data_IF_742786542922
#
_entry.id   IF_742786542922
#
_cell.length_a   1.000
_cell.length_b   1.000
_cell.length_c   1.000
_cell.angle_alpha   90.00
_cell.angle_beta   90.00
_cell.angle_gamma   90.00
#
_symmetry.space_group_name_H-M   'P 1'
#
loop_
_entity.id
_entity.type
_entity.pdbx_description
1 polymer ?
#
# COMPACT_ATOMS: atom_id res chain seq x y z
N UNK A 1 -10.06 6.70 -0.80
CA UNK A 1 -9.13 6.39 -0.33
C UNK A 1 -9.17 6.14 0.75
N UNK A 2 -8.16 5.59 1.88
CA UNK A 2 -7.75 5.46 3.25
C UNK A 2 -6.93 6.11 3.83
N UNK A 3 -7.07 6.80 4.39
CA UNK A 3 -6.06 8.02 5.44
C UNK A 3 -6.30 7.23 6.53
N UNK A 4 -5.33 6.24 7.01
CA UNK A 4 -4.99 5.76 8.65
C UNK A 4 -4.44 6.59 9.43
N UNK A 5 -3.74 7.25 8.74
CA UNK A 5 -3.17 8.46 10.32
C UNK A 5 -4.33 9.48 10.67
N UNK A 6 -5.36 9.87 9.81
CA UNK A 6 -6.10 10.68 10.07
C UNK A 6 -7.18 9.78 11.09
N UNK A 7 -7.61 8.56 11.08
CA UNK A 7 -8.44 7.66 11.62
C UNK A 7 -7.97 7.69 12.75
N UNK A 8 -6.24 6.98 12.41
CA UNK A 8 -5.60 6.65 14.08
C UNK A 8 -5.56 7.88 14.99
N UNK A 9 -5.21 9.08 14.88
CA UNK A 9 -5.61 9.86 15.50
C UNK A 9 -6.91 10.42 15.84
N UNK A 10 -8.00 10.53 15.24
CA UNK A 10 -9.08 11.28 15.24
C UNK A 10 -10.25 10.20 16.30
N UNK A 11 -10.21 8.76 15.58
CA UNK A 11 -11.01 8.24 15.66
C UNK A 11 -10.27 7.02 16.83
N UNK A 12 -9.03 6.41 16.40
CA UNK A 12 -8.75 4.95 17.43
C UNK A 12 -7.83 5.64 18.67
N UNK A 13 -7.75 6.95 18.64
CA UNK A 13 -6.82 7.14 19.83
C UNK A 13 -5.27 6.94 19.98
N UNK A 14 -5.11 7.05 18.59
CA UNK A 14 -3.59 6.68 18.82
C UNK A 14 -3.15 5.27 18.69
N UNK A 15 -3.92 4.43 19.17
CA UNK A 15 -3.91 2.89 19.87
C UNK A 15 -3.53 1.67 18.81
N UNK A 16 -3.79 2.40 17.65
CA UNK A 16 -3.72 1.34 16.45
C UNK A 16 -2.54 1.84 15.38
N UNK A 17 -1.88 0.21 15.23
CA UNK A 17 -0.39 0.15 14.44
C UNK A 17 -1.25 -0.10 12.62
N UNK A 18 -0.82 -0.03 11.70
CA UNK A 18 -1.20 -0.03 10.76
C UNK A 18 -0.87 -1.75 10.47
N UNK A 19 -1.67 -2.38 9.82
CA UNK A 19 -1.08 -3.56 9.28
C UNK A 19 -0.59 -3.82 7.63
N UNK A 20 0.38 -4.22 7.47
CA UNK A 20 1.27 -4.34 6.55
C UNK A 20 1.40 -5.39 5.88
N UNK A 21 0.35 -6.60 6.57
CA UNK A 21 0.84 -8.14 5.97
C UNK A 21 -0.56 -8.44 6.56
N UNK A 22 -0.95 -10.03 5.62
CA UNK A 22 -1.73 -10.69 6.26
C UNK A 22 -1.43 -11.41 7.68
N UNK A 23 -0.24 -11.67 8.11
CA UNK A 23 0.00 -12.18 9.23
C UNK A 23 0.66 -11.28 10.04
N UNK A 24 -0.26 -10.30 10.57
CA UNK A 24 0.38 -9.40 11.92
C UNK A 24 1.23 -9.58 12.36
N UNK A 25 2.49 -9.32 13.05
CA UNK A 25 2.89 -9.88 14.59
C UNK A 25 3.40 -11.47 14.66
N UNK A 26 3.08 -11.83 13.62
CA UNK A 26 3.94 -13.12 13.17
C UNK A 26 5.03 -13.49 12.64
N UNK A 27 6.01 -14.42 12.93
CA UNK A 27 7.13 -15.02 12.31
C UNK A 27 6.86 -14.84 10.79
N UNK A 28 5.22 -15.00 10.10
CA UNK A 28 5.00 -15.54 8.69
C UNK A 28 4.23 -14.25 8.29
N UNK A 29 4.60 -12.78 8.81
CA UNK A 29 4.45 -11.50 8.25
C UNK A 29 5.62 -10.95 7.34
N UNK A 30 5.29 -10.59 6.49
CA UNK A 30 6.43 -10.05 5.70
C UNK A 30 6.78 -8.91 6.13
N UNK A 31 7.94 -8.77 6.04
CA UNK A 31 8.84 -7.42 6.92
C UNK A 31 10.02 -7.41 5.57
N UNK A 32 10.24 -6.10 5.60
CA UNK A 32 11.71 -5.83 4.62
C UNK A 32 11.74 -6.20 3.43
N UNK A 33 13.13 -5.95 2.50
CA UNK A 33 12.58 -6.65 1.13
C UNK A 33 12.75 -8.25 1.53
N UNK A 34 12.61 -8.69 0.03
CA UNK A 34 12.71 -10.15 0.16
C UNK A 34 13.79 -10.78 0.10
N UNK A 35 14.09 -11.54 0.95
CA UNK A 35 14.96 -12.58 1.22
C UNK A 35 15.11 -13.69 -0.09
N UNK A 36 16.82 -14.50 -0.38
CA UNK A 36 16.99 -15.37 -1.20
C UNK A 36 15.80 -16.19 -1.13
N UNK A 37 15.32 -16.80 -0.36
CA UNK A 37 14.55 -18.00 -0.36
C UNK A 37 13.37 -17.74 -0.77
N UNK A 38 12.76 -16.67 -0.35
CA UNK A 38 11.70 -15.93 -0.82
C UNK A 38 11.56 -15.79 -2.19
N UNK A 39 12.35 -15.46 -2.28
CA UNK A 39 13.03 -14.67 -4.20
C UNK A 39 12.91 -16.40 -4.61
N UNK A 40 13.80 -17.01 -4.13
CA UNK A 40 13.46 -18.42 -5.27
C UNK A 40 11.59 -19.14 -5.44
N UNK A 41 11.62 -18.92 -4.34
CA UNK A 41 9.94 -19.50 -3.87
C UNK A 41 8.95 -18.62 -5.28
N UNK A 42 9.52 -17.65 -5.55
CA UNK A 42 8.63 -16.34 -6.21
C UNK A 42 9.05 -16.47 -7.31
N UNK A 43 10.00 -16.81 -8.02
CA UNK A 43 10.74 -17.38 -9.51
C UNK A 43 9.99 -17.76 -10.32
N UNK A 44 9.29 -18.73 -10.10
CA UNK A 44 8.31 -19.26 -10.92
C UNK A 44 7.13 -18.72 -11.60
N UNK A 45 6.93 -17.23 -10.42
CA UNK A 45 5.56 -16.93 -10.83
C UNK A 45 6.35 -15.13 -11.39
N UNK A 46 7.17 -15.09 -11.59
CA UNK A 46 7.30 -13.77 -11.79
C UNK A 46 6.72 -12.95 -13.15
N UNK A 47 6.69 -13.62 -13.94
CA UNK A 47 5.95 -13.19 -15.03
C UNK A 47 4.47 -12.68 -14.88
N UNK A 48 3.82 -13.31 -13.70
CA UNK A 48 2.78 -12.98 -13.55
C UNK A 48 2.54 -11.88 -11.90
N UNK A 49 3.72 -11.59 -10.99
CA UNK A 49 4.07 -10.90 -10.38
C UNK A 49 4.61 -9.58 -10.38
N UNK A 50 4.34 -8.23 -9.84
CA UNK A 50 4.99 -7.11 -9.77
C UNK A 50 6.11 -7.06 -10.21
N UNK A 51 7.24 -6.72 -10.99
CA UNK A 51 8.48 -6.49 -10.23
C UNK A 51 9.04 -6.07 -9.27
N UNK A 52 8.04 -5.02 -8.84
CA UNK A 52 8.60 -4.42 -7.11
C UNK A 52 8.39 -5.61 -6.12
N UNK A 53 7.35 -6.66 -6.47
CA UNK A 53 7.88 -7.92 -5.09
C UNK A 53 8.94 -8.28 -4.83
N UNK A 54 10.14 -7.71 -5.69
CA UNK A 54 11.45 -8.69 -5.90
C UNK A 54 12.42 -7.62 -5.22
N UNK A 55 12.05 -6.23 -5.24
CA UNK A 55 12.90 -5.48 -4.91
C UNK A 55 12.72 -4.74 -3.57
N UNK A 56 11.17 -4.46 -3.19
CA UNK A 56 10.89 -3.42 -2.39
C UNK A 56 9.95 -3.72 -1.12
N UNK A 57 9.84 -3.60 0.01
CA UNK A 57 9.04 -3.77 0.83
C UNK A 57 7.60 -3.12 0.89
N UNK A 58 6.67 -4.59 0.62
CA UNK A 58 5.41 -3.84 1.02
C UNK A 58 4.97 -3.12 1.85
N UNK A 59 4.59 -1.11 0.95
CA UNK A 59 4.29 -0.52 2.22
C UNK A 59 2.76 0.31 2.17
N UNK A 60 1.60 -0.08 3.11
CA UNK A 60 0.46 0.83 2.44
C UNK A 60 0.97 2.49 2.47
N UNK A 61 0.36 2.81 1.61
CA UNK A 61 0.09 4.24 1.70
C UNK A 61 0.10 4.99 2.63
N UNK A 62 1.22 6.37 3.18
CA UNK A 62 1.14 6.96 4.52
C UNK A 62 0.16 8.05 4.05
N UNK A 63 0.36 8.70 4.88
CA UNK A 63 0.01 10.36 5.18
C UNK A 63 0.83 11.26 6.20
N UNK A 64 0.46 12.28 6.36
CA UNK A 64 0.98 13.17 7.67
C UNK A 64 -0.15 13.40 8.54
N UNK A 65 -1.34 12.35 8.55
CA UNK A 65 -2.87 12.56 8.66
C UNK A 65 -3.28 13.85 9.06
N UNK A 66 -2.77 14.70 8.44
CA UNK A 66 -3.22 16.35 8.99
C UNK A 66 -4.45 16.25 8.18
N UNK A 67 -5.39 15.36 7.11
CA UNK A 67 -6.45 15.34 6.68
C UNK A 67 -6.05 15.85 4.99
N UNK A 68 -4.47 16.59 4.84
CA UNK A 68 -4.63 16.87 3.73
C UNK A 68 -3.52 15.86 2.35
N UNK A 69 -4.62 15.00 1.79
CA UNK A 69 -4.14 13.85 1.38
C UNK A 69 -3.95 14.09 -0.47
N UNK A 70 -4.08 15.34 -0.28
CA UNK A 70 -3.83 15.35 -2.25
C UNK A 70 -2.93 14.98 -2.72
N UNK A 71 -1.32 14.69 -2.21
CA UNK A 71 -0.73 13.83 -3.03
C UNK A 71 -1.20 12.34 -2.91
N UNK A 72 -1.33 12.18 -2.02
CA UNK A 72 -2.39 10.29 -2.72
C UNK A 72 -3.40 10.66 -3.34
N UNK A 73 -4.03 11.26 -3.57
CA UNK A 73 -5.13 11.31 -4.47
C UNK A 73 -4.78 11.30 -5.51
N UNK A 74 -3.66 12.47 -5.92
CA UNK A 74 -3.16 12.71 -7.28
C UNK A 74 -2.66 11.41 -7.79
N UNK A 75 -1.77 10.57 -6.82
CA UNK A 75 -1.18 9.24 -7.29
C UNK A 75 -2.68 8.11 -7.72
N UNK A 76 -3.72 8.02 -6.86
CA UNK A 76 -4.65 7.66 -6.90
C UNK A 76 -5.74 7.72 -7.97
N UNK A 77 -5.46 9.08 -8.87
CA UNK A 77 -6.10 9.59 -10.18
C UNK A 77 -4.81 8.98 -11.44
N UNK A 78 -4.05 9.45 -10.79
CA UNK A 78 -2.58 8.64 -11.91
C UNK A 78 -3.32 7.20 -12.47
N UNK A 79 -3.21 6.29 -11.44
CA UNK A 79 -3.26 5.05 -11.32
C UNK A 79 -4.78 4.75 -11.95
N UNK A 80 -5.87 5.50 -11.57
CA UNK A 80 -7.38 4.85 -12.03
C UNK A 80 -7.01 5.79 -13.71
N UNK A 81 -6.24 6.19 -14.22
CA UNK A 81 -6.29 6.62 -15.80
C UNK A 81 -5.45 5.93 -16.27
N UNK A 82 -4.41 5.55 -15.85
CA UNK A 82 -3.52 3.81 -16.25
C UNK A 82 -4.38 3.05 -16.29
N UNK A 83 -5.97 2.86 -15.77
CA UNK A 83 -6.25 1.37 -15.67
C UNK A 83 -7.47 1.67 -16.74
N UNK A 84 -7.76 3.32 -17.34
CA UNK A 84 -8.54 3.41 -18.39
C UNK A 84 -9.70 3.97 -17.89
N UNK A 85 -10.25 4.54 -16.63
CA UNK A 85 -11.46 5.56 -16.24
C UNK A 85 -10.98 6.92 -16.24
N UNK A 86 -11.62 7.85 -16.25
CA UNK A 86 -12.16 9.24 -16.54
C UNK A 86 -12.60 9.92 -15.69
N UNK A 87 -12.10 11.21 -15.54
CA UNK A 87 -12.72 12.25 -14.84
C UNK A 87 -14.04 12.48 -15.70
N UNK A 88 -15.16 12.16 -15.26
CA UNK A 88 -15.97 13.66 -16.14
C UNK A 88 -16.89 14.43 -15.25
N UNK A 89 -17.13 15.16 -14.95
CA UNK A 89 -17.53 16.20 -14.29
C UNK A 89 -17.30 16.26 -12.88
N UNK A 90 -16.24 15.98 -12.36
CA UNK A 90 -15.79 15.71 -11.44
C UNK A 90 -16.05 14.34 -10.31
N UNK A 91 -16.42 13.53 -11.71
CA UNK A 91 -16.46 12.11 -11.12
C UNK A 91 -16.01 11.21 -11.50
N UNK A 92 -15.51 10.12 -11.12
CA UNK A 92 -14.68 9.36 -11.73
C UNK A 92 -15.33 7.81 -12.26
#
# INVERSE_FOLDING_TARGET
LYDFETLRRTVMYNQYVRINSFFPGSDFGSSGPPTAAEIAVLEPYRDQLPPEVFSKPFEPPQTDGRGNIRNNLRQALRLFKAAGWQLKNGKL
#
